data_IF_914781621579
#
_entry.id   IF_914781621579
#
_cell.length_a   1.000
_cell.length_b   1.000
_cell.length_c   1.000
_cell.angle_alpha   90.00
_cell.angle_beta   90.00
_cell.angle_gamma   90.00
#
_symmetry.space_group_name_H-M   'P 1'
#
loop_
_entity.id
_entity.type
_entity.pdbx_description
1 polymer ?
#
# COMPACT_ATOMS: atom_id res chain seq x y z
N UNK A 1 -13.95 -10.53 17.78
CA UNK A 1 -13.33 -9.61 18.11
C UNK A 1 -13.40 -9.22 16.89
N UNK A 2 -14.03 -8.15 16.30
CA UNK A 2 -14.32 -7.00 15.33
C UNK A 2 -13.03 -6.47 15.81
N UNK A 3 -11.78 -5.68 15.40
CA UNK A 3 -10.87 -5.25 15.31
C UNK A 3 -11.02 -4.65 13.81
N UNK A 4 -11.13 -3.18 13.92
CA UNK A 4 -11.57 -2.20 12.91
C UNK A 4 -10.15 -3.13 11.58
N UNK A 5 -10.27 -3.03 10.45
CA UNK A 5 -9.42 -3.27 9.62
C UNK A 5 -8.73 -1.98 9.78
N UNK A 6 -7.39 -2.26 9.40
CA UNK A 6 -5.55 -1.14 9.17
C UNK A 6 -5.91 -0.61 7.99
N UNK A 7 -6.50 -0.99 7.24
CA UNK A 7 -6.13 -0.59 5.79
C UNK A 7 -7.33 0.85 5.64
N UNK A 8 -6.51 1.66 5.11
CA UNK A 8 -6.69 3.36 4.69
C UNK A 8 -7.96 3.09 4.10
N UNK A 9 -9.03 3.66 3.55
CA UNK A 9 -9.90 4.25 2.26
C UNK A 9 -8.70 5.25 1.44
N UNK A 10 -9.06 5.12 0.45
CA UNK A 10 -7.94 6.02 -0.52
C UNK A 10 -9.24 7.37 -0.50
N UNK A 11 -8.83 8.75 -0.58
CA UNK A 11 -9.05 9.82 -0.47
C UNK A 11 -9.91 9.90 -1.79
N UNK A 12 -9.52 9.59 -2.99
CA UNK A 12 -9.59 9.62 -4.05
C UNK A 12 -9.38 8.51 -4.99
N UNK A 13 -9.64 7.98 -5.96
CA UNK A 13 -9.14 7.47 -7.35
C UNK A 13 -8.58 7.87 -7.79
N UNK A 14 -7.16 8.75 -7.98
CA UNK A 14 -6.47 9.34 -8.79
C UNK A 14 -4.96 9.37 -8.29
N UNK A 15 -3.81 10.11 -9.24
CA UNK A 15 -2.43 9.96 -8.96
C UNK A 15 -2.45 10.24 -7.43
N UNK A 16 -2.77 11.71 -6.92
CA UNK A 16 -2.67 12.06 -5.69
C UNK A 16 -3.00 11.19 -4.43
N UNK A 17 -4.49 10.66 -4.60
CA UNK A 17 -4.94 10.10 -3.66
C UNK A 17 -4.17 8.52 -3.79
N UNK A 18 -3.66 7.98 -4.65
CA UNK A 18 -2.73 6.75 -4.75
C UNK A 18 -1.29 7.07 -4.21
N UNK A 19 -0.98 8.25 -4.14
CA UNK A 19 0.29 8.72 -3.45
C UNK A 19 0.10 8.93 -1.80
N UNK A 20 -1.32 9.41 -1.17
CA UNK A 20 -1.37 9.44 -0.51
C UNK A 20 -1.90 8.09 0.38
N UNK A 21 -2.76 7.63 -0.10
CA UNK A 21 -2.76 6.18 0.26
C UNK A 21 -1.73 5.39 0.73
N UNK A 22 -0.55 5.41 0.06
CA UNK A 22 0.57 4.34 -0.38
C UNK A 22 1.41 5.10 1.28
N UNK A 23 1.37 6.70 1.57
CA UNK A 23 2.17 7.49 2.65
C UNK A 23 1.61 6.89 3.97
N UNK A 24 0.19 6.54 3.81
CA UNK A 24 -0.37 5.82 5.12
C UNK A 24 -0.33 5.12 5.46
N UNK A 25 -0.27 3.97 3.90
CA UNK A 25 0.47 2.82 4.47
C UNK A 25 1.71 2.53 5.14
N UNK A 26 2.09 3.19 4.82
CA UNK A 26 3.79 3.59 4.96
C UNK A 26 4.35 4.21 6.51
N UNK A 27 3.27 4.65 6.87
CA UNK A 27 2.98 5.67 8.56
C UNK A 27 2.34 4.38 9.41
N UNK A 28 2.03 3.43 8.49
CA UNK A 28 0.74 2.27 9.65
C UNK A 28 1.83 1.25 9.47
N UNK A 29 2.99 1.31 8.83
CA UNK A 29 3.75 0.03 8.85
C UNK A 29 3.42 -1.28 7.87
N UNK A 30 2.64 -0.91 6.92
CA UNK A 30 1.92 -1.83 6.27
C UNK A 30 2.49 -1.68 4.58
N UNK A 31 3.35 -0.91 4.60
CA UNK A 31 4.02 -0.68 3.14
C UNK A 31 4.21 -1.69 2.57
N UNK A 32 4.25 -2.34 1.00
CA UNK A 32 4.47 -2.78 -0.08
C UNK A 32 5.08 -2.64 -1.41
N UNK A 33 5.01 -3.84 -2.10
CA UNK A 33 5.32 -3.29 -3.51
C UNK A 33 4.20 -3.62 -4.43
N UNK A 34 3.37 -2.34 -5.21
CA UNK A 34 1.77 -3.30 -5.73
C UNK A 34 2.01 -4.15 -6.49
N UNK A 35 2.63 -4.99 -7.14
CA UNK A 35 2.45 -5.99 -7.44
C UNK A 35 2.82 -7.26 -7.02
N UNK A 36 2.77 -6.69 -5.94
CA UNK A 36 2.90 -8.48 -4.63
C UNK A 36 1.50 -8.53 -4.68
N UNK A 37 1.29 -10.10 -4.23
CA UNK A 37 -0.45 -10.19 -4.04
C UNK A 37 0.20 -9.71 -1.90
N UNK A 38 -0.88 -8.96 -1.40
CA UNK A 38 -0.99 -8.89 -0.37
C UNK A 38 -0.89 -10.40 0.97
N UNK A 39 -1.23 -11.31 0.52
CA UNK A 39 -1.67 -12.54 1.21
C UNK A 39 -0.03 -13.82 0.87
N UNK A 40 1.08 -13.02 0.44
CA UNK A 40 2.48 -13.29 0.19
C UNK A 40 3.49 -12.71 1.00
N UNK A 41 2.67 -11.21 1.85
CA UNK A 41 3.98 -10.02 2.37
C UNK A 41 4.24 -11.18 3.98
N UNK A 42 5.20 -10.97 4.33
CA UNK A 42 4.93 -11.17 5.76
C UNK A 42 5.99 -9.76 6.36
N UNK A 43 5.88 -10.07 7.35
CA UNK A 43 6.82 -9.43 8.61
C UNK A 43 8.13 -9.88 8.55
N UNK A 44 9.40 -9.29 7.91
CA UNK A 44 10.72 -10.08 7.84
C UNK A 44 11.08 -10.70 9.57
N UNK A 45 10.78 -9.71 10.44
CA UNK A 45 11.39 -9.59 12.03
C UNK A 45 10.61 -11.04 12.63
N UNK A 46 9.36 -11.55 11.94
CA UNK A 46 8.47 -12.41 12.88
C UNK A 46 8.23 -14.16 11.60
N UNK A 47 8.30 -13.35 10.39
CA UNK A 47 7.62 -14.42 9.52
C UNK A 47 6.01 -14.56 9.19
N UNK A 48 5.70 -13.82 10.45
CA UNK A 48 4.36 -13.88 10.22
C UNK A 48 3.43 -12.98 8.68
N UNK A 49 2.16 -13.26 8.45
CA UNK A 49 1.64 -12.63 7.83
C UNK A 49 1.80 -11.10 7.86
N UNK A 50 2.00 -9.87 7.22
CA UNK A 50 1.13 -8.75 7.21
C UNK A 50 0.18 -8.17 7.52
N UNK A 51 -0.65 -8.55 6.70
CA UNK A 51 -2.03 -8.71 6.56
C UNK A 51 -2.75 -9.61 7.19
N UNK A 52 -3.95 -9.23 7.32
CA UNK A 52 -5.09 -10.55 8.22
C UNK A 52 -5.85 -10.92 6.69
N UNK A 53 -6.45 -11.76 6.63
CA UNK A 53 -7.34 -12.50 5.50
C UNK A 53 -8.23 -11.25 5.24
N UNK A 54 -9.42 -10.41 5.78
CA UNK A 54 -9.72 -9.26 5.99
C UNK A 54 -9.33 -8.04 4.99
N UNK A 55 -7.86 -8.18 5.39
CA UNK A 55 -7.08 -6.47 4.73
C UNK A 55 -6.67 -7.51 3.68
N UNK A 56 -6.35 -8.50 2.83
CA UNK A 56 -5.95 -9.04 1.86
C UNK A 56 -7.01 -8.74 0.62
N UNK A 57 -8.26 -8.94 1.12
CA UNK A 57 -9.55 -8.75 0.63
C UNK A 57 -9.57 -6.95 -0.04
N UNK A 58 -9.35 -6.47 1.13
CA UNK A 58 -9.22 -4.80 1.18
C UNK A 58 -8.60 -4.29 0.53
N UNK A 59 -7.24 -4.54 0.53
CA UNK A 59 -6.27 -4.25 -0.11
C UNK A 59 -5.82 -4.22 -1.46
N UNK A 60 -6.17 -6.00 -2.19
CA UNK A 60 -6.75 -6.10 -3.75
C UNK A 60 -7.90 -5.45 -3.97
N UNK A 61 -9.04 -5.15 -3.31
CA UNK A 61 -9.96 -4.07 -3.85
C UNK A 61 -9.40 -3.09 -4.01
N UNK A 62 -8.33 -1.80 -3.24
CA UNK A 62 -8.42 -0.78 -3.82
C UNK A 62 -7.01 -1.00 -4.90
N UNK A 63 -5.94 -1.82 -4.53
CA UNK A 63 -4.95 -1.64 -5.95
C UNK A 63 -6.14 -1.91 -7.46
N UNK A 64 -7.09 -2.89 -7.53
CA UNK A 64 -7.49 -3.52 -8.40
C UNK A 64 -8.21 -1.92 -8.99
N UNK A 65 -9.12 -1.11 -8.08
CA UNK A 65 -9.77 0.73 -8.32
C UNK A 65 -8.59 1.32 -9.02
N UNK A 66 -7.06 1.54 -7.79
CA UNK A 66 -5.81 2.25 -9.01
C UNK A 66 -5.41 1.73 -9.97
N UNK A 67 -5.40 0.48 -9.73
CA UNK A 67 -4.30 0.27 -11.45
C UNK A 67 -6.00 0.47 -12.56
N UNK A 68 -6.99 -0.16 -12.30
CA UNK A 68 -7.82 -0.07 -13.23
C UNK A 68 -7.96 1.63 -13.65
N UNK A 69 -8.03 2.99 -13.19
CA UNK A 69 -8.06 4.09 -13.14
C UNK A 69 -6.32 4.48 -13.81
N UNK A 70 -5.63 4.46 -13.26
CA UNK A 70 -4.29 4.69 -13.49
C UNK A 70 -3.28 4.17 -14.08
N UNK A 71 -4.01 2.87 -14.36
CA UNK A 71 -2.71 1.56 -14.87
C UNK A 71 -1.23 2.17 -14.13
N UNK A 72 0.06 1.86 -14.84
CA UNK A 72 1.13 2.49 -14.81
C UNK A 72 1.20 3.39 -13.48
N UNK A 73 0.76 4.05 -13.56
CA UNK A 73 1.16 5.51 -13.02
C UNK A 73 0.85 5.42 -11.37
N UNK A 74 0.00 4.16 -10.96
CA UNK A 74 0.09 3.80 -9.78
C UNK A 74 1.71 3.59 -9.43
N UNK A 75 2.45 2.64 -9.92
CA UNK A 75 3.70 2.58 -9.81
C UNK A 75 4.75 3.98 -9.32
N UNK A 76 4.59 5.26 -10.30
CA UNK A 76 4.87 6.44 -9.89
C UNK A 76 4.58 6.99 -8.88
N UNK A 77 3.40 7.01 -8.14
CA UNK A 77 2.46 7.17 -6.98
C UNK A 77 3.08 6.35 -5.72
N UNK A 78 3.40 5.43 -5.99
CA UNK A 78 4.53 4.55 -4.95
C UNK A 78 5.70 4.78 -4.81
N UNK A 79 6.04 5.33 -6.04
CA UNK A 79 7.72 5.27 -5.85
C UNK A 79 8.28 6.06 -4.78
N UNK A 80 8.13 7.32 -5.25
CA UNK A 80 8.57 8.22 -3.90
C UNK A 80 7.93 7.84 -2.53
N UNK A 81 7.24 7.04 -2.07
CA UNK A 81 6.86 6.55 -0.89
C UNK A 81 7.95 5.30 -0.51
N UNK A 82 7.93 4.46 -1.28
CA UNK A 82 8.92 3.52 -1.53
C UNK A 82 10.51 3.89 -1.26
N UNK A 83 11.09 4.95 -1.99
CA UNK A 83 12.19 5.71 -2.08
C UNK A 83 12.60 6.24 -0.31
N UNK A 84 11.50 6.81 -0.06
CA UNK A 84 11.29 7.41 1.83
C UNK A 84 11.77 6.36 2.25
N UNK A 85 10.82 5.18 2.46
CA UNK A 85 11.00 4.20 3.05
C UNK A 85 12.24 3.36 3.26
N UNK A 86 12.93 3.13 2.21
CA UNK A 86 14.31 2.95 1.89
C UNK A 86 15.30 4.00 2.46
N UNK A 87 15.19 4.82 2.90
CA UNK A 87 15.74 5.88 3.60
C UNK A 87 16.18 6.78 2.15
N UNK A 88 15.43 6.68 1.49
CA UNK A 88 16.48 7.36 0.27
C UNK A 88 15.59 8.61 -0.06
N UNK A 89 16.53 10.19 0.21
CA UNK A 89 15.33 11.33 -0.25
C UNK A 89 15.00 11.52 -1.85
N UNK A 90 14.29 11.60 -2.22
CA UNK A 90 14.43 11.77 -3.46
C UNK A 90 14.24 13.57 -3.59
N UNK A 91 15.68 14.08 -4.17
CA UNK A 91 15.46 15.30 -4.00
C UNK A 91 14.29 16.66 -4.75
N UNK A 92 13.95 17.60 -4.18
CA UNK A 92 13.15 18.43 -4.48
C UNK A 92 13.28 18.81 -5.33
#
# INVERSE_FOLDING_TARGET
MNSESRIPEPNAVSFDGALHWFAEMQCRGLLFHPDDDPADIVVIRSGEPMFRNREIEEVRFVLDELFAALGNDVYEAAYPVMMNACGIRLDA
#
